data_IF_732317708451
#
_entry.id   IF_732317708451
#
_cell.length_a   1.000
_cell.length_b   1.000
_cell.length_c   1.000
_cell.angle_alpha   90.00
_cell.angle_beta   90.00
_cell.angle_gamma   90.00
#
_symmetry.space_group_name_H-M   'P 1'
#
loop_
_entity.id
_entity.type
_entity.pdbx_description
1 polymer ?
#
# COMPACT_ATOMS: atom_id res chain seq x y z
N UNK A 1 -11.27 -3.88 -27.32
CA UNK A 1 -10.59 -3.23 -26.20
C UNK A 1 -9.50 -2.39 -26.50
N UNK A 2 -9.70 -0.88 -26.97
CA UNK A 2 -8.04 -0.50 -27.48
C UNK A 2 -6.98 -0.47 -26.51
N UNK A 3 -6.11 -0.93 -27.24
CA UNK A 3 -4.40 -0.62 -26.23
C UNK A 3 -4.68 0.43 -25.52
N UNK A 4 -4.86 1.96 -25.72
CA UNK A 4 -4.69 2.95 -24.92
C UNK A 4 -5.31 3.15 -24.15
N UNK A 5 -6.86 2.64 -23.83
CA UNK A 5 -7.05 2.40 -22.38
C UNK A 5 -6.58 1.45 -21.36
N UNK A 6 -5.93 0.42 -21.89
CA UNK A 6 -5.34 -0.02 -20.84
C UNK A 6 -4.00 0.63 -20.43
N UNK A 7 -2.84 0.83 -21.08
CA UNK A 7 -2.17 1.42 -20.47
C UNK A 7 -2.07 3.34 -19.82
N UNK A 8 -3.81 4.02 -20.26
CA UNK A 8 -3.68 4.77 -18.72
C UNK A 8 -4.37 4.59 -17.60
N UNK A 9 -5.09 3.22 -17.20
CA UNK A 9 -5.48 3.06 -16.36
C UNK A 9 -4.29 1.86 -16.01
N UNK A 10 -3.40 1.43 -16.09
CA UNK A 10 -1.87 1.17 -15.91
C UNK A 10 -0.37 2.15 -14.95
N UNK A 11 -1.11 3.42 -15.69
CA UNK A 11 -0.76 4.29 -15.64
C UNK A 11 -0.97 5.30 -14.10
N UNK A 12 -2.42 5.28 -14.02
CA UNK A 12 -3.64 6.01 -13.05
C UNK A 12 -3.17 4.91 -11.26
N UNK A 13 -2.90 3.46 -11.84
CA UNK A 13 -2.15 2.94 -10.26
C UNK A 13 -1.32 3.47 -10.23
N UNK A 14 -0.21 3.33 -11.42
CA UNK A 14 1.17 3.46 -10.68
C UNK A 14 1.32 4.72 -9.61
N UNK A 15 0.67 5.89 -10.71
CA UNK A 15 0.23 7.41 -9.70
C UNK A 15 0.02 7.21 -8.35
N UNK A 16 -1.25 6.22 -8.30
CA UNK A 16 -1.76 5.85 -6.85
C UNK A 16 -1.00 5.31 -5.85
N UNK A 17 0.23 3.94 -6.28
CA UNK A 17 0.86 3.54 -5.37
C UNK A 17 2.24 4.36 -5.13
N UNK A 18 2.76 5.47 -6.00
CA UNK A 18 3.78 6.21 -5.72
C UNK A 18 3.53 6.73 -4.82
N UNK A 19 2.04 7.89 -5.04
CA UNK A 19 0.95 8.66 -3.27
C UNK A 19 1.18 8.15 -2.55
N UNK A 20 0.58 6.68 -2.21
CA UNK A 20 0.75 6.34 -1.10
C UNK A 20 2.26 6.08 -0.27
N UNK A 21 2.90 5.90 -0.72
CA UNK A 21 4.62 5.42 -0.82
C UNK A 21 4.97 6.61 -0.21
N UNK A 22 4.36 7.92 -0.74
CA UNK A 22 5.03 8.96 -0.70
C UNK A 22 4.51 9.57 0.51
N UNK A 23 3.40 9.40 1.11
CA UNK A 23 2.12 9.71 2.28
C UNK A 23 3.07 8.44 3.11
N UNK A 24 3.28 7.57 3.07
CA UNK A 24 3.70 6.69 4.34
C UNK A 24 5.32 7.52 4.79
N UNK A 25 6.08 7.41 4.13
CA UNK A 25 7.70 8.08 4.06
C UNK A 25 7.33 9.66 5.09
N UNK A 26 6.59 10.13 4.15
CA UNK A 26 6.03 11.49 4.36
C UNK A 26 5.41 11.14 6.54
N UNK A 27 5.28 10.54 7.01
CA UNK A 27 4.48 10.29 8.06
C UNK A 27 5.69 8.83 8.58
N UNK A 28 6.35 8.58 8.27
CA UNK A 28 7.50 7.12 8.82
C UNK A 28 7.66 7.49 10.33
N UNK A 29 7.95 9.13 10.75
CA UNK A 29 8.57 8.76 12.10
C UNK A 29 6.82 8.51 13.14
N UNK A 30 5.75 8.95 12.84
CA UNK A 30 4.69 7.95 13.67
C UNK A 30 4.73 7.09 13.44
N UNK A 31 4.71 5.90 12.05
CA UNK A 31 4.78 4.39 12.21
C UNK A 31 6.11 3.84 13.30
N UNK A 32 7.11 4.26 12.73
CA UNK A 32 8.36 3.70 13.62
C UNK A 32 7.66 3.73 15.07
N UNK A 33 7.06 5.04 15.47
CA UNK A 33 6.98 5.21 16.95
C UNK A 33 6.05 4.32 17.66
N UNK A 34 4.57 3.66 17.06
CA UNK A 34 3.55 3.37 17.39
C UNK A 34 3.85 1.28 16.47
N UNK A 35 4.00 1.38 15.53
CA UNK A 35 4.11 -0.06 14.64
C UNK A 35 5.24 -0.39 14.45
N UNK A 36 6.56 -0.22 14.97
CA UNK A 36 7.55 -0.88 14.77
C UNK A 36 7.59 -2.38 14.86
N UNK A 37 8.45 -3.26 14.02
CA UNK A 37 8.94 -4.25 13.76
C UNK A 37 7.07 -4.92 13.10
N UNK A 38 6.50 -4.27 12.40
CA UNK A 38 5.01 -4.23 11.78
C UNK A 38 5.59 -4.09 10.31
N UNK A 39 4.25 -5.15 9.65
CA UNK A 39 3.91 -4.33 8.26
C UNK A 39 2.81 -3.74 8.34
N UNK A 40 2.72 -2.70 7.64
CA UNK A 40 1.60 -2.06 7.33
C UNK A 40 0.84 -1.92 6.01
N UNK A 41 -0.06 -1.52 5.94
CA UNK A 41 -1.49 -1.43 4.67
C UNK A 41 -1.52 -0.16 4.43
N UNK A 42 -1.65 0.51 3.22
CA UNK A 42 -1.31 1.88 2.87
C UNK A 42 -2.69 2.05 1.70
N UNK A 43 -3.57 2.43 1.45
CA UNK A 43 -4.54 2.80 0.15
C UNK A 43 -4.81 4.38 0.91
N UNK A 44 -4.93 4.54 -0.88
CA UNK A 44 -5.43 5.93 -0.69
C UNK A 44 -5.21 7.10 0.14
N UNK A 45 -3.65 7.38 0.31
CA UNK A 45 -2.87 7.75 1.53
C UNK A 45 -3.61 7.81 3.05
N UNK A 46 -4.26 6.36 3.25
CA UNK A 46 -4.63 6.13 4.64
C UNK A 46 -3.58 4.83 5.60
N UNK A 47 -3.64 5.10 6.35
CA UNK A 47 -3.69 3.41 7.07
C UNK A 47 -4.90 2.59 7.04
N UNK A 48 -4.40 1.28 6.65
CA UNK A 48 -6.03 -0.19 6.40
C UNK A 48 -5.73 -0.70 8.12
N UNK A 49 -4.32 -1.39 7.67
CA UNK A 49 -4.54 -2.44 8.67
C UNK A 49 -2.81 -2.82 9.00
N UNK A 50 -2.56 -3.32 9.87
CA UNK A 50 -1.02 -3.93 10.14
C UNK A 50 -0.68 -5.41 10.52
N UNK A 51 -0.19 -5.89 10.39
CA UNK A 51 0.07 -6.94 11.17
C UNK A 51 2.09 -7.34 11.26
N UNK A 52 2.19 -8.28 12.51
CA UNK A 52 3.59 -8.45 12.53
C UNK A 52 4.30 -9.98 11.37
N UNK A 53 3.45 -10.55 10.94
CA UNK A 53 3.36 -11.54 9.68
C UNK A 53 2.71 -11.11 8.37
N UNK A 54 3.24 -10.85 7.74
CA UNK A 54 2.73 -10.52 6.41
C UNK A 54 2.16 -11.29 5.55
N UNK A 55 1.69 -12.23 5.69
CA UNK A 55 0.82 -13.45 5.30
C UNK A 55 -0.56 -13.27 5.68
N UNK A 56 -0.63 -13.26 7.33
CA UNK A 56 -1.90 -12.44 7.93
C UNK A 56 -2.63 -11.57 7.69
N UNK A 57 -1.75 -10.50 7.14
CA UNK A 57 -2.24 -9.20 6.66
C UNK A 57 -2.25 -9.57 4.98
N UNK A 58 -1.73 -9.75 3.96
CA UNK A 58 -2.83 -9.93 2.87
C UNK A 58 -3.91 -10.83 3.08
N UNK A 59 -3.63 -11.83 3.62
CA UNK A 59 -4.78 -12.73 4.00
C UNK A 59 -6.13 -11.88 4.35
N UNK A 60 -5.95 -11.34 5.65
CA UNK A 60 -6.96 -9.91 6.05
C UNK A 60 -7.49 -9.07 5.06
N UNK A 61 -6.75 -8.72 4.17
CA UNK A 61 -6.77 -7.71 3.36
C UNK A 61 -7.64 -8.13 2.03
N UNK A 62 -7.06 -9.52 1.80
CA UNK A 62 -8.32 -10.54 0.76
C UNK A 62 -7.36 -9.91 -0.60
N UNK A 63 -6.27 -9.44 -0.50
CA UNK A 63 -5.57 -8.43 -2.02
C UNK A 63 -5.29 -9.89 -2.70
N UNK A 64 -6.14 -9.82 -3.66
CA UNK A 64 -6.24 -11.02 -4.59
C UNK A 64 -5.28 -10.38 -6.04
N UNK A 65 -5.26 -9.24 -6.11
CA UNK A 65 -4.28 -8.79 -7.54
C UNK A 65 -3.96 -7.12 -6.66
N UNK A 66 -2.80 -6.46 -7.82
CA UNK A 66 -1.95 -5.36 -7.27
C UNK A 66 -3.20 -4.03 -7.78
N UNK A 67 -4.65 -4.52 -8.44
CA UNK A 67 -5.60 -3.57 -8.44
C UNK A 67 -6.69 -2.69 -7.64
N UNK A 68 -5.92 -3.22 -6.92
CA UNK A 68 -6.24 -2.22 -5.22
C UNK A 68 -5.22 -1.06 -4.99
N UNK A 69 -4.58 -0.99 -5.49
CA UNK A 69 -3.47 0.23 -5.46
C UNK A 69 -2.93 0.32 -3.82
N UNK A 70 -3.00 -1.04 -3.33
CA UNK A 70 -2.44 -1.04 -1.39
C UNK A 70 -1.15 -1.26 -1.62
N UNK A 71 -0.28 -0.58 -0.54
CA UNK A 71 1.29 -0.40 -0.46
C UNK A 71 1.95 -1.19 0.89
N UNK A 72 1.76 -2.18 0.61
CA UNK A 72 2.71 -2.44 2.27
C UNK A 72 3.89 -2.39 2.60
N UNK A 73 4.12 -1.48 3.14
CA UNK A 73 5.70 -1.62 4.23
C UNK A 73 5.82 -1.83 5.48
N UNK A 74 7.14 -2.52 5.83
CA UNK A 74 8.38 -2.97 6.69
C UNK A 74 8.24 -1.88 7.65
N UNK A 75 8.26 -1.35 9.18
CA UNK A 75 8.51 -0.53 9.92
C UNK A 75 9.18 -1.05 10.63
N UNK A 76 10.57 -0.57 10.45
CA UNK A 76 12.07 -1.27 11.31
C UNK A 76 12.18 -0.13 12.62
#
# INVERSE_FOLDING_TARGET
MPLEIVEKRDIEKLEKLKDNLDWFYSNYKYFKNYHKNQYIAIKDKRFLDKDIELEKLITRLKIKDYNDSIVIEFVY
#
